data_IF_372383948323
#
_entry.id   IF_372383948323
#
_cell.length_a   1.000
_cell.length_b   1.000
_cell.length_c   1.000
_cell.angle_alpha   90.00
_cell.angle_beta   90.00
_cell.angle_gamma   90.00
#
_symmetry.space_group_name_H-M   'P 1'
#
loop_
_entity.id
_entity.type
_entity.pdbx_description
1 polymer ?
#
# COMPACT_ATOMS: atom_id res chain seq x y z
N UNK A 1 -19.06 -23.74 -4.49
CA UNK A 1 -17.26 -24.22 -4.83
C UNK A 1 -17.63 -22.07 -3.92
N UNK A 2 -16.46 -22.66 -2.60
CA UNK A 2 -16.01 -21.03 -2.95
C UNK A 2 -15.05 -19.99 -3.76
N UNK A 3 -15.24 -19.12 -3.94
CA UNK A 3 -14.97 -18.22 -5.18
C UNK A 3 -15.26 -16.82 -4.79
N UNK A 4 -14.13 -16.32 -5.22
CA UNK A 4 -14.05 -14.89 -4.84
C UNK A 4 -13.90 -14.25 -6.30
N UNK A 5 -14.39 -13.13 -6.06
CA UNK A 5 -14.59 -11.77 -7.34
C UNK A 5 -13.00 -10.83 -7.29
N UNK A 6 -12.21 -10.39 -7.65
CA UNK A 6 -11.02 -9.94 -7.59
C UNK A 6 -11.25 -9.29 -8.65
N UNK A 7 -11.02 -7.42 -8.67
CA UNK A 7 -11.06 -6.43 -9.30
C UNK A 7 -9.34 -6.32 -9.36
N UNK A 8 -8.72 -6.35 -10.48
CA UNK A 8 -7.23 -6.09 -10.90
C UNK A 8 -6.84 -7.50 -11.38
N UNK A 9 -6.37 -7.63 -12.51
CA UNK A 9 -5.54 -8.88 -12.94
C UNK A 9 -4.43 -8.27 -12.73
N UNK A 10 -3.59 -7.37 -12.27
CA UNK A 10 -2.40 -6.59 -12.20
C UNK A 10 -1.29 -7.71 -10.95
N UNK A 11 -0.60 -7.30 -11.39
CA UNK A 11 0.88 -8.04 -10.49
C UNK A 11 0.88 -8.16 -8.78
N UNK A 12 0.15 -7.18 -8.41
CA UNK A 12 -0.67 -7.14 -6.49
C UNK A 12 -1.26 -8.46 -6.81
N UNK A 13 -2.70 -8.25 -7.80
CA UNK A 13 -4.33 -9.27 -7.62
C UNK A 13 -3.19 -10.59 -7.61
N UNK A 14 -2.44 -10.63 -9.10
CA UNK A 14 -2.30 -11.88 -8.74
C UNK A 14 -0.34 -12.51 -7.84
N UNK A 15 -0.16 -12.07 -7.91
CA UNK A 15 1.21 -12.30 -7.07
C UNK A 15 0.78 -11.94 -5.50
N UNK A 16 -0.23 -11.48 -5.11
CA UNK A 16 -1.06 -11.06 -3.32
C UNK A 16 -2.30 -11.38 -3.60
N UNK A 17 -3.51 -11.05 -3.55
CA UNK A 17 -4.78 -11.23 -3.00
C UNK A 17 -5.01 -12.36 -3.28
N UNK A 18 -5.05 -12.17 -4.48
CA UNK A 18 -5.88 -13.23 -5.65
C UNK A 18 -5.09 -14.73 -5.38
N UNK A 19 -3.44 -14.86 -5.36
CA UNK A 19 -3.00 -15.83 -5.17
C UNK A 19 -3.31 -16.33 -3.77
N UNK A 20 -3.29 -15.58 -2.65
CA UNK A 20 -3.51 -16.01 -0.86
C UNK A 20 -5.39 -16.73 -1.24
N UNK A 21 -6.16 -16.12 -1.95
CA UNK A 21 -7.52 -16.90 -2.11
C UNK A 21 -7.28 -18.09 -2.89
N UNK A 22 -6.91 -18.33 -3.94
CA UNK A 22 -6.60 -19.54 -4.75
C UNK A 22 -6.19 -20.57 -4.46
N UNK A 23 -5.05 -19.91 -2.95
CA UNK A 23 -4.17 -21.39 -1.78
C UNK A 23 -5.51 -21.50 -0.66
N UNK A 24 -6.40 -20.67 -0.75
CA UNK A 24 -7.43 -20.94 0.38
C UNK A 24 -8.45 -21.88 -0.52
N UNK A 25 -8.61 -22.34 -1.21
CA UNK A 25 -9.18 -23.13 -1.88
C UNK A 25 -10.43 -22.63 -2.50
N UNK A 26 -10.41 -20.96 -3.24
CA UNK A 26 -11.52 -20.58 -3.78
C UNK A 26 -11.35 -20.49 -5.29
N UNK A 27 -11.86 -20.59 -6.25
CA UNK A 27 -12.22 -20.00 -7.57
C UNK A 27 -11.82 -18.80 -7.40
N UNK A 28 -10.90 -18.34 -8.24
CA UNK A 28 -10.51 -16.56 -8.35
C UNK A 28 -11.20 -16.13 -9.65
N UNK A 29 -12.09 -15.36 -9.84
CA UNK A 29 -12.37 -14.81 -11.04
C UNK A 29 -11.75 -12.75 -11.23
N UNK A 30 -11.18 -13.63 -11.91
CA UNK A 30 -9.69 -11.44 -12.11
C UNK A 30 -11.00 -11.05 -12.71
N UNK A 31 -11.15 -9.94 -12.48
CA UNK A 31 -12.41 -8.56 -13.22
C UNK A 31 -11.02 -7.52 -13.69
N UNK A 32 -11.05 -7.37 -14.75
CA UNK A 32 -10.39 -6.20 -15.81
C UNK A 32 -10.42 -6.20 -16.74
N UNK A 33 -9.49 -4.82 -17.63
CA UNK A 33 -10.01 -3.95 -18.66
C UNK A 33 -8.56 -4.78 -19.89
N UNK A 34 -7.51 -5.75 -19.44
CA UNK A 34 -6.59 -5.68 -19.90
C UNK A 34 -6.55 -6.93 -20.25
N UNK A 35 -7.47 -7.15 -22.02
CA UNK A 35 -7.40 -8.66 -22.43
C UNK A 35 -6.50 -9.58 -22.48
N UNK A 36 -5.36 -9.06 -23.24
CA UNK A 36 -4.14 -10.21 -23.06
C UNK A 36 -4.29 -10.92 -21.58
N UNK A 37 -4.25 -10.32 -20.63
CA UNK A 37 -4.23 -11.24 -19.51
C UNK A 37 -5.17 -11.96 -18.65
N UNK A 38 -6.68 -11.43 -19.56
CA UNK A 38 -7.89 -12.32 -19.38
C UNK A 38 -7.97 -13.30 -20.30
N UNK A 39 -7.12 -13.23 -21.53
CA UNK A 39 -7.24 -14.68 -22.16
C UNK A 39 -6.39 -15.05 -21.61
N UNK A 40 -5.25 -14.96 -21.18
CA UNK A 40 -4.02 -15.77 -20.64
C UNK A 40 -4.91 -16.85 -19.27
N UNK A 41 -5.50 -15.75 -18.70
CA UNK A 41 -6.02 -16.54 -17.88
C UNK A 41 -7.14 -17.06 -17.59
N UNK A 42 -7.51 -17.39 -19.09
CA UNK A 42 -8.59 -17.98 -19.62
C UNK A 42 -8.03 -20.07 -20.04
N UNK A 43 -6.97 -19.40 -20.97
CA UNK A 43 -6.69 -20.04 -21.55
C UNK A 43 -5.43 -21.45 -20.84
N UNK A 44 -4.86 -20.68 -19.87
CA UNK A 44 -3.69 -20.91 -18.80
C UNK A 44 -4.43 -21.87 -17.68
N UNK A 45 -5.29 -21.11 -16.89
CA UNK A 45 -6.07 -21.25 -16.08
C UNK A 45 -5.30 -21.74 -14.27
N UNK A 46 -3.88 -20.88 -14.69
CA UNK A 46 -3.43 -21.43 -13.57
C UNK A 46 -2.19 -20.33 -13.57
N UNK A 47 -0.88 -20.27 -12.71
CA UNK A 47 0.30 -19.53 -13.21
C UNK A 47 1.11 -19.62 -11.74
N UNK A 48 2.44 -19.45 -12.10
CA UNK A 48 3.45 -19.21 -11.00
C UNK A 48 3.58 -17.56 -10.10
N UNK A 49 3.66 -17.69 -8.83
CA UNK A 49 4.22 -16.91 -7.87
C UNK A 49 5.51 -17.00 -7.70
N UNK A 50 6.66 -16.41 -7.78
CA UNK A 50 7.78 -16.61 -7.57
C UNK A 50 8.83 -15.78 -6.31
N UNK A 51 9.08 -16.02 -5.79
CA UNK A 51 10.21 -15.27 -4.93
C UNK A 51 11.19 -14.45 -4.63
N UNK A 52 11.53 -13.58 -4.99
CA UNK A 52 12.38 -12.68 -4.95
C UNK A 52 13.66 -13.35 -3.58
N UNK A 53 13.98 -14.25 -4.11
CA UNK A 53 14.79 -14.92 -3.07
C UNK A 53 15.88 -15.84 -3.21
N UNK A 54 16.77 -16.16 -2.32
CA UNK A 54 17.62 -17.47 -2.97
C UNK A 54 17.84 -18.42 -1.74
N UNK A 55 17.29 -19.76 -1.61
CA UNK A 55 16.67 -20.16 -3.21
C UNK A 55 15.11 -19.87 -3.69
N UNK A 56 15.13 -19.33 -4.26
CA UNK A 56 13.61 -19.21 -5.02
C UNK A 56 12.57 -19.86 -4.83
N UNK A 57 11.44 -19.63 -4.27
CA UNK A 57 10.30 -20.35 -3.82
C UNK A 57 9.16 -20.30 -4.97
N UNK A 58 8.71 -20.71 -5.46
CA UNK A 58 7.55 -21.00 -6.21
C UNK A 58 6.30 -21.47 -6.18
N UNK A 59 5.20 -20.98 -5.79
CA UNK A 59 3.91 -21.31 -5.56
C UNK A 59 3.20 -21.29 -6.94
N UNK A 60 2.87 -22.46 -7.60
CA UNK A 60 1.49 -22.64 -8.40
C UNK A 60 0.11 -21.79 -7.81
N UNK A 61 -0.42 -20.83 -8.89
CA UNK A 61 -1.24 -20.44 -8.45
C UNK A 61 -2.83 -21.22 -9.42
N UNK A 62 -3.33 -22.07 -9.03
CA UNK A 62 -4.76 -22.80 -9.97
C UNK A 62 -6.41 -22.37 -9.73
N UNK A 63 -7.16 -22.77 -10.13
CA UNK A 63 -8.44 -22.20 -10.03
C UNK A 63 -8.72 -21.41 -10.43
N UNK A 64 -8.31 -20.47 -11.21
CA UNK A 64 -8.41 -19.22 -11.64
C UNK A 64 -9.29 -18.59 -13.12
N UNK A 65 -9.75 -17.49 -13.23
CA UNK A 65 -10.31 -17.31 -14.80
C UNK A 65 -10.10 -16.00 -14.82
N UNK A 66 -10.72 -15.37 -15.89
CA UNK A 66 -10.66 -13.61 -16.23
C UNK A 66 -12.12 -13.34 -16.74
N UNK A 67 -12.35 -12.30 -16.48
CA UNK A 67 -13.77 -11.74 -16.94
C UNK A 67 -13.07 -10.16 -17.25
N UNK A 68 -13.62 -9.70 -18.86
CA UNK A 68 -13.17 -8.11 -18.53
C UNK A 68 -14.72 -7.86 -18.98
N UNK A 69 -14.24 -6.76 -17.76
CA UNK A 69 -15.41 -5.55 -17.31
C UNK A 69 -16.55 -5.04 -18.37
N UNK A 70 -15.56 -4.33 -19.30
CA UNK A 70 -16.22 -3.45 -20.40
C UNK A 70 -16.77 -4.39 -21.68
N UNK A 71 -16.92 -5.30 -21.49
CA UNK A 71 -17.09 -6.68 -22.36
C UNK A 71 -18.11 -7.58 -21.99
N UNK A 72 -18.27 -8.33 -20.60
CA UNK A 72 -18.60 -9.31 -20.37
C UNK A 72 -19.57 -8.59 -18.51
N UNK A 73 -20.05 -7.29 -18.18
CA UNK A 73 -20.65 -7.07 -17.79
C UNK A 73 -21.25 -8.13 -17.05
N UNK A 74 -22.40 -8.79 -17.54
CA UNK A 74 -23.28 -9.45 -17.08
C UNK A 74 -23.03 -10.90 -16.47
N UNK A 75 -21.72 -11.12 -16.76
CA UNK A 75 -20.83 -12.50 -16.59
C UNK A 75 -20.27 -12.01 -15.20
N UNK A 76 -19.99 -10.65 -14.78
CA UNK A 76 -19.22 -10.37 -13.91
C UNK A 76 -20.46 -9.84 -12.58
N UNK A 77 -21.58 -9.62 -12.78
CA UNK A 77 -22.75 -9.16 -12.21
C UNK A 77 -23.35 -10.70 -11.49
N UNK A 78 -23.35 -11.70 -12.68
CA UNK A 78 -23.41 -13.27 -11.90
C UNK A 78 -22.24 -13.82 -11.37
N UNK A 79 -21.01 -13.27 -11.48
CA UNK A 79 -20.21 -14.39 -10.82
C UNK A 79 -20.07 -13.51 -9.58
N UNK A 80 -20.32 -12.39 -9.32
CA UNK A 80 -20.60 -11.49 -7.58
C UNK A 80 -22.07 -11.87 -6.99
N UNK A 81 -23.00 -12.18 -7.85
CA UNK A 81 -24.09 -12.74 -7.30
C UNK A 81 -23.91 -13.84 -6.25
N UNK A 82 -22.78 -14.89 -7.31
CA UNK A 82 -22.28 -15.91 -6.00
C UNK A 82 -21.06 -16.05 -5.35
N UNK A 83 -20.28 -15.10 -5.22
CA UNK A 83 -19.19 -14.60 -4.60
C UNK A 83 -19.21 -14.73 -3.29
N UNK A 84 -18.64 -15.28 -2.44
CA UNK A 84 -18.28 -15.18 -0.73
C UNK A 84 -17.47 -14.02 -0.31
N UNK A 85 -16.34 -13.33 -1.20
CA UNK A 85 -15.45 -12.15 -1.53
C UNK A 85 -15.60 -11.43 -2.81
N UNK A 86 -15.74 -10.40 -2.53
CA UNK A 86 -15.56 -9.53 -3.55
C UNK A 86 -14.36 -8.40 -2.96
N UNK A 87 -13.07 -8.68 -3.47
CA UNK A 87 -11.54 -7.74 -3.10
C UNK A 87 -11.19 -6.94 -4.54
N UNK A 88 -10.52 -5.89 -4.27
CA UNK A 88 -9.63 -4.90 -5.63
C UNK A 88 -8.40 -5.17 -4.75
N UNK A 89 -7.44 -4.49 -6.00
CA UNK A 89 -6.24 -3.83 -6.11
C UNK A 89 -5.72 -3.38 -7.68
N UNK A 90 -6.64 -2.28 -7.76
CA UNK A 90 -6.65 -1.36 -8.55
C UNK A 90 -6.15 0.26 -8.59
N UNK A 91 -6.04 0.07 -7.53
CA UNK A 91 -5.72 1.82 -8.05
C UNK A 91 -6.83 2.45 -7.34
N UNK A 92 -6.92 3.20 -6.14
CA UNK A 92 -7.69 3.79 -5.21
C UNK A 92 -8.18 4.76 -6.33
N UNK A 93 -7.46 5.48 -7.31
CA UNK A 93 -8.38 6.21 -8.28
C UNK A 93 -9.36 5.33 -9.54
N UNK A 94 -9.56 4.45 -9.39
CA UNK A 94 -10.42 3.92 -10.31
C UNK A 94 -11.76 2.97 -8.75
N UNK A 95 -11.69 2.81 -7.87
CA UNK A 95 -12.46 2.40 -7.29
C UNK A 95 -14.09 2.80 -7.64
N UNK A 96 -13.98 4.46 -7.87
CA UNK A 96 -15.12 5.28 -8.35
C UNK A 96 -15.99 4.80 -9.15
N UNK A 97 -15.04 3.84 -10.31
CA UNK A 97 -15.38 3.61 -12.05
C UNK A 97 -16.02 2.33 -11.49
N UNK A 98 -15.44 1.41 -10.80
CA UNK A 98 -15.61 -0.17 -10.96
C UNK A 98 -17.01 -0.34 -10.17
N UNK A 99 -17.34 0.77 -9.18
CA UNK A 99 -18.13 0.65 -8.42
C UNK A 99 -19.94 0.90 -8.70
N UNK A 100 -19.97 1.59 -9.71
CA UNK A 100 -21.63 1.09 -10.60
C UNK A 100 -21.66 -0.66 -10.75
N UNK A 101 -20.49 -1.07 -11.30
CA UNK A 101 -20.88 -2.24 -11.85
C UNK A 101 -20.83 -3.32 -10.35
N UNK A 102 -20.06 -3.42 -9.26
CA UNK A 102 -20.52 -3.96 -7.86
C UNK A 102 -21.65 -3.85 -7.27
N UNK A 103 -21.98 -2.90 -7.49
CA UNK A 103 -23.69 -2.65 -7.05
C UNK A 103 -24.49 -3.00 -8.43
N UNK A 104 -24.94 -3.27 -9.26
CA UNK A 104 -25.34 -3.89 -10.03
C UNK A 104 -25.54 -5.47 -9.69
N UNK A 105 -24.26 -6.06 -9.17
CA UNK A 105 -23.90 -7.86 -8.69
C UNK A 105 -24.54 -8.13 -7.31
N UNK A 106 -24.41 -6.31 -6.67
CA UNK A 106 -24.92 -6.56 -5.15
C UNK A 106 -26.42 -6.41 -5.31
N UNK A 107 -26.85 -5.68 -5.86
CA UNK A 107 -28.69 -5.58 -6.12
C UNK A 107 -28.85 -6.78 -6.08
N UNK A 108 -28.36 -7.50 -7.63
CA UNK A 108 -28.79 -8.70 -8.02
C UNK A 108 -29.02 -9.81 -7.10
N UNK A 109 -27.67 -10.36 -5.92
CA UNK A 109 -27.30 -10.80 -4.87
C UNK A 109 -28.40 -10.88 -4.14
N UNK A 110 -28.32 -9.60 -3.25
CA UNK A 110 -28.92 -9.44 -2.28
C UNK A 110 -31.12 -10.11 -2.15
N UNK A 111 -31.15 -9.80 -3.33
CA UNK A 111 -32.68 -10.74 -4.08
C UNK A 111 -33.13 -12.16 -4.27
N UNK A 112 -31.51 -13.04 -4.38
CA UNK A 112 -31.72 -13.81 -4.54
C UNK A 112 -30.69 -14.80 -3.68
N UNK A 113 -29.63 -14.50 -2.98
CA UNK A 113 -29.05 -15.14 -2.26
C UNK A 113 -29.05 -14.17 -0.86
N UNK A 114 -29.03 -15.07 0.35
CA UNK A 114 -29.19 -14.48 1.72
C UNK A 114 -27.61 -14.71 2.38
N UNK A 115 -26.69 -15.70 1.87
CA UNK A 115 -25.36 -15.89 1.97
C UNK A 115 -24.74 -14.64 2.40
N UNK A 116 -23.86 -13.96 3.36
CA UNK A 116 -23.02 -13.08 3.51
C UNK A 116 -22.36 -13.22 2.34
N UNK A 117 -21.79 -11.61 2.24
CA UNK A 117 -20.71 -11.03 0.65
C UNK A 117 -20.23 -10.35 1.97
N UNK A 118 -18.57 -10.78 1.51
CA UNK A 118 -17.60 -9.53 2.42
C UNK A 118 -17.17 -8.90 0.92
N UNK A 119 -16.47 -7.63 1.16
CA UNK A 119 -16.28 -6.74 0.28
C UNK A 119 -14.69 -6.13 1.30
N UNK A 120 -13.71 -6.39 0.22
CA UNK A 120 -12.42 -5.78 1.19
C UNK A 120 -11.66 -5.25 0.13
N UNK A 121 -11.60 -3.52 -0.31
CA UNK A 121 -10.46 -3.17 -0.92
C UNK A 121 -9.16 -3.21 -0.79
N UNK A 122 -8.31 -3.85 -1.46
CA UNK A 122 -6.77 -4.15 -0.93
C UNK A 122 -6.28 -3.29 -1.68
N UNK A 123 -6.00 -2.30 -1.18
CA UNK A 123 -5.56 -0.72 -1.89
C UNK A 123 -4.38 0.19 -1.34
N UNK A 124 -3.37 0.71 -1.77
CA UNK A 124 -2.37 1.43 -1.30
C UNK A 124 -3.21 2.89 -0.47
N UNK A 125 -4.00 2.75 0.21
CA UNK A 125 -4.93 3.83 0.63
C UNK A 125 -5.84 3.32 1.95
N UNK A 126 -5.32 4.55 3.02
CA UNK A 126 -6.02 4.32 4.61
C UNK A 126 -7.62 4.49 3.78
N UNK A 127 -8.73 3.84 4.35
CA UNK A 127 -10.35 3.64 4.29
C UNK A 127 -10.76 3.14 2.91
N UNK A 128 -9.92 2.51 1.64
CA UNK A 128 -9.95 2.40 0.94
C UNK A 128 -11.41 1.60 0.37
N UNK A 129 -11.98 0.75 1.49
CA UNK A 129 -13.29 -0.19 1.26
C UNK A 129 -14.14 0.92 1.97
N UNK A 130 -13.89 1.45 2.69
CA UNK A 130 -15.41 2.95 3.16
C UNK A 130 -15.36 3.85 1.83
N UNK A 131 -14.34 4.15 0.86
CA UNK A 131 -14.18 4.96 -0.35
C UNK A 131 -15.25 4.21 -1.05
N UNK A 132 -14.89 2.80 -1.23
CA UNK A 132 -15.32 1.42 -2.12
C UNK A 132 -17.04 1.91 -2.01
N UNK A 133 -17.42 1.75 -0.42
CA UNK A 133 -18.82 1.30 0.16
C UNK A 133 -19.97 2.84 -0.58
N UNK A 134 -19.33 4.02 0.02
CA UNK A 134 -19.89 4.95 -0.72
C UNK A 134 -19.99 5.09 -1.64
N UNK A 135 -19.52 4.68 -2.50
CA UNK A 135 -19.27 5.01 -4.19
C UNK A 135 -20.41 3.57 -4.76
N UNK A 136 -20.46 2.83 -3.98
CA UNK A 136 -21.27 1.23 -4.13
C UNK A 136 -22.62 1.92 -3.58
N UNK A 137 -22.77 2.41 -2.75
CA UNK A 137 -24.29 2.77 -1.86
C UNK A 137 -24.66 4.06 -2.77
N UNK A 138 -23.96 5.10 -3.41
CA UNK A 138 -24.50 6.19 -4.51
C UNK A 138 -24.73 5.71 -5.68
N UNK A 139 -24.46 4.59 -5.96
CA UNK A 139 -25.11 3.53 -7.50
C UNK A 139 -26.15 3.00 -6.90
N UNK A 140 -27.34 2.45 -5.34
CA UNK A 140 -27.88 1.89 -5.37
C UNK A 140 -29.53 2.55 -4.97
N UNK A 141 -30.28 2.08 -5.17
CA UNK A 141 -31.84 2.71 -5.13
C UNK A 141 -31.86 2.26 -3.48
N UNK A 142 -33.03 3.23 -2.92
CA UNK A 142 -33.59 3.34 -1.73
C UNK A 142 -34.27 1.81 -1.35
N UNK A 143 -34.92 1.35 -2.90
CA UNK A 143 -35.23 -0.21 -2.24
C UNK A 143 -34.17 -1.33 -1.52
N UNK A 144 -33.00 -1.70 -2.29
CA UNK A 144 -31.61 -2.34 -2.10
C UNK A 144 -31.25 -2.06 -1.31
N UNK A 145 -30.68 -0.61 -0.87
CA UNK A 145 -29.99 -0.29 0.26
C UNK A 145 -30.32 -0.84 1.77
N UNK A 146 -31.35 -0.99 2.43
CA UNK A 146 -31.85 -1.71 3.33
C UNK A 146 -31.41 -3.37 3.37
N UNK A 147 -31.62 -3.54 2.42
CA UNK A 147 -31.18 -5.31 1.99
C UNK A 147 -29.84 -5.49 2.15
N UNK A 148 -29.41 -4.99 1.83
CA UNK A 148 -27.29 -5.20 2.75
C UNK A 148 -27.50 -5.41 3.91
N UNK A 149 -28.38 -4.94 4.87
CA UNK A 149 -27.92 -5.19 6.60
C UNK A 149 -27.93 -6.82 6.75
N UNK A 150 -26.76 -7.45 7.52
CA UNK A 150 -26.90 -8.29 7.69
C UNK A 150 -26.40 -9.73 6.47
N UNK A 151 -26.56 -8.82 4.95
CA UNK A 151 -26.16 -9.36 4.08
C UNK A 151 -24.42 -9.67 3.75
N UNK A 152 -24.50 -7.89 3.55
CA UNK A 152 -23.02 -7.25 2.92
C UNK A 152 -22.14 -6.59 4.11
N UNK A 153 -21.13 -6.97 4.01
CA UNK A 153 -19.96 -6.66 4.92
C UNK A 153 -19.01 -5.94 3.66
N UNK A 154 -18.41 -4.28 5.03
CA UNK A 154 -17.35 -3.87 4.06
C UNK A 154 -16.67 -3.65 5.30
N UNK A 155 -15.27 -4.44 4.90
CA UNK A 155 -14.15 -4.26 6.07
C UNK A 155 -12.57 -3.56 5.18
N UNK A 156 -12.15 -2.77 5.95
CA UNK A 156 -11.21 -2.15 5.45
C UNK A 156 -10.05 -3.11 5.42
N UNK A 157 -9.02 -2.83 5.15
CA UNK A 157 -7.55 -3.56 5.30
C UNK A 157 -6.23 -2.75 5.00
N UNK A 158 -5.20 -3.20 5.74
CA UNK A 158 -4.02 -2.96 5.37
C UNK A 158 -3.27 -4.17 4.59
N UNK A 159 -2.37 -3.81 3.97
CA UNK A 159 -1.93 -4.43 2.61
C UNK A 159 -0.61 -4.20 2.29
N UNK A 160 0.57 -5.07 2.84
CA UNK A 160 2.08 -4.86 2.60
C UNK A 160 2.73 -5.79 1.85
N UNK A 161 3.05 -5.87 0.40
CA UNK A 161 3.58 -6.90 -0.20
C UNK A 161 4.50 -5.71 -1.31
N UNK A 162 5.91 -5.79 -1.11
CA UNK A 162 6.67 -5.56 -2.59
C UNK A 162 6.78 -5.85 -3.59
N UNK A 163 6.26 -5.66 -4.49
CA UNK A 163 6.20 -6.35 -6.01
C UNK A 163 7.03 -5.67 -6.68
N UNK A 164 7.99 -5.89 -7.50
CA UNK A 164 9.19 -5.10 -7.94
C UNK A 164 8.64 -5.07 -9.31
N UNK A 165 8.84 -4.22 -10.09
CA UNK A 165 9.19 -3.78 -11.61
C UNK A 165 9.21 -4.73 -12.49
N UNK A 166 8.68 -5.34 -13.00
CA UNK A 166 8.63 -6.77 -13.90
C UNK A 166 8.21 -6.96 -14.97
N UNK A 167 9.10 -7.04 -16.29
CA UNK A 167 8.18 -6.88 -17.52
C UNK A 167 7.73 -8.55 -17.57
N UNK A 168 5.98 -8.24 -17.49
CA UNK A 168 5.64 -9.94 -17.65
C UNK A 168 4.55 -10.18 -18.98
N UNK A 169 4.88 -9.31 -20.02
CA UNK A 169 4.91 -9.84 -21.23
C UNK A 169 4.58 -11.15 -22.06
N UNK A 170 3.24 -11.54 -22.25
CA UNK A 170 3.08 -12.79 -22.50
C UNK A 170 3.17 -13.77 -21.33
N UNK A 171 3.05 -12.88 -20.15
CA UNK A 171 3.49 -14.02 -19.26
C UNK A 171 2.59 -13.94 -18.04
N UNK A 172 1.47 -14.48 -17.35
CA UNK A 172 0.70 -14.71 -16.08
C UNK A 172 2.00 -14.31 -14.74
N UNK A 173 2.82 -14.86 -14.57
CA UNK A 173 3.97 -15.23 -13.51
C UNK A 173 4.19 -13.99 -13.11
N UNK A 174 4.38 -13.79 -11.73
CA UNK A 174 4.67 -12.29 -11.00
C UNK A 174 5.74 -12.83 -9.92
N UNK A 175 6.62 -12.30 -9.96
CA UNK A 175 7.97 -11.97 -9.18
C UNK A 175 7.56 -11.18 -7.88
N UNK A 176 7.67 -11.56 -6.53
CA UNK A 176 6.89 -10.97 -5.27
C UNK A 176 8.00 -10.83 -4.16
N UNK A 177 8.48 -10.36 -3.41
CA UNK A 177 8.88 -10.54 -2.07
C UNK A 177 8.55 -11.93 -1.29
N UNK A 178 9.04 -12.47 -0.25
CA UNK A 178 8.61 -13.57 0.76
C UNK A 178 7.62 -12.80 1.54
N UNK A 179 8.05 -11.85 2.21
CA UNK A 179 7.17 -11.42 2.63
C UNK A 179 6.31 -11.15 2.64
N UNK A 180 4.63 -10.82 2.93
CA UNK A 180 3.46 -9.98 2.92
C UNK A 180 2.70 -9.65 4.12
N UNK A 181 1.51 -9.33 4.64
CA UNK A 181 0.78 -8.69 5.27
C UNK A 181 -0.58 -8.57 4.87
N UNK A 182 -1.32 -8.90 5.33
CA UNK A 182 -2.51 -8.47 4.65
C UNK A 182 -3.88 -8.61 6.16
N UNK A 183 -3.95 -7.44 6.57
CA UNK A 183 -5.01 -7.13 7.98
C UNK A 183 -5.90 -6.73 7.59
N UNK A 184 -7.31 -7.11 8.09
CA UNK A 184 -8.56 -6.84 7.63
C UNK A 184 -9.45 -6.37 9.36
N UNK A 185 -9.99 -5.62 9.37
CA UNK A 185 -10.43 -4.88 10.31
C UNK A 185 -12.23 -5.43 10.46
N UNK A 186 -11.97 -6.21 11.40
CA UNK A 186 -13.25 -6.98 11.55
C UNK A 186 -13.01 -7.90 13.22
N UNK A 187 -14.38 -7.47 13.96
CA UNK A 187 -14.69 -8.28 15.13
C UNK A 187 -15.44 -10.05 14.85
N UNK A 188 -15.93 -9.99 13.65
CA UNK A 188 -16.85 -10.99 13.10
C UNK A 188 -15.75 -12.29 12.68
N UNK A 189 -16.58 -13.27 13.12
CA UNK A 189 -15.93 -14.72 12.49
C UNK A 189 -16.40 -14.56 10.74
N UNK A 190 -15.46 -14.68 10.13
CA UNK A 190 -15.39 -14.25 8.61
C UNK A 190 -14.04 -15.70 8.24
N UNK A 191 -15.29 -16.23 6.42
CA UNK A 191 -14.46 -17.44 6.28
C UNK A 191 -13.02 -17.05 6.05
N UNK A 192 -12.25 -18.42 6.70
CA UNK A 192 -10.49 -18.06 6.62
C UNK A 192 -10.14 -17.84 4.82
N UNK A 193 -8.91 -16.73 5.22
CA UNK A 193 -7.78 -16.98 3.81
C UNK A 193 -6.94 -17.06 4.45
N UNK A 194 -6.24 -17.60 3.62
CA UNK A 194 -4.37 -17.76 3.85
C UNK A 194 -4.14 -16.30 4.14
N UNK A 195 -2.75 -16.04 5.05
CA UNK A 195 -2.18 -15.37 5.20
C UNK A 195 -2.83 -13.77 5.80
N UNK A 196 -4.28 -13.75 5.36
CA UNK A 196 -5.52 -12.71 6.22
C UNK A 196 -5.64 -12.82 7.84
N UNK A 197 -4.90 -11.87 8.47
CA UNK A 197 -4.99 -11.56 10.18
C UNK A 197 -6.43 -10.61 9.86
N UNK A 198 -7.14 -10.92 10.81
CA UNK A 198 -8.32 -9.96 11.44
C UNK A 198 -7.95 -9.28 12.52
N UNK A 199 -8.25 -8.38 12.70
CA UNK A 199 -8.06 -7.21 13.79
C UNK A 199 -9.22 -6.58 14.25
N UNK A 200 -9.42 -5.86 15.48
CA UNK A 200 -10.93 -5.02 15.68
C UNK A 200 -10.36 -3.55 15.48
N UNK A 201 -9.31 -3.20 15.57
CA UNK A 201 -8.68 -1.81 14.71
C UNK A 201 -7.40 -2.22 14.37
N UNK A 202 -7.99 -1.34 13.20
CA UNK A 202 -6.73 -1.53 12.11
C UNK A 202 -5.65 -0.08 12.10
N UNK A 203 -6.10 0.98 13.24
CA UNK A 203 -5.16 1.81 13.05
C UNK A 203 -3.62 1.87 13.37
N UNK A 204 -3.57 1.25 14.05
CA UNK A 204 -2.13 0.48 14.65
C UNK A 204 -1.37 -0.08 13.61
N UNK A 205 -1.84 -0.71 12.40
CA UNK A 205 -1.32 -1.47 11.31
C UNK A 205 -0.92 -0.89 10.62
N UNK A 206 -1.64 0.31 9.86
CA UNK A 206 -1.43 1.33 9.08
C UNK A 206 -0.96 2.18 9.58
N UNK A 207 -0.48 2.67 10.49
CA UNK A 207 0.35 3.68 10.97
C UNK A 207 1.67 2.90 11.16
N UNK A 208 1.95 2.07 11.90
CA UNK A 208 3.06 0.99 12.17
C UNK A 208 3.32 0.55 10.40
N UNK A 209 2.81 0.38 9.52
CA UNK A 209 3.28 0.00 8.27
C UNK A 209 3.69 1.26 7.63
N UNK A 210 3.09 2.07 8.16
CA UNK A 210 2.98 3.72 7.26
C UNK A 210 4.92 4.70 7.92
N UNK A 211 4.78 4.37 9.31
CA UNK A 211 5.79 5.00 10.04
C UNK A 211 6.98 3.94 10.04
N UNK A 212 6.97 2.42 9.81
CA UNK A 212 7.80 2.24 9.54
C UNK A 212 8.63 1.57 7.92
N UNK A 213 7.57 0.79 7.40
CA UNK A 213 8.21 0.46 5.88
C UNK A 213 7.83 1.72 5.11
N UNK A 214 7.21 2.43 5.04
CA UNK A 214 6.72 3.92 3.89
C UNK A 214 7.86 4.56 4.50
N UNK A 215 8.46 5.16 5.67
CA UNK A 215 9.14 5.62 6.09
C UNK A 215 10.61 5.38 5.76
N UNK A 216 10.52 3.89 6.28
CA UNK A 216 12.34 3.28 6.12
C UNK A 216 12.60 3.30 4.73
N UNK A 217 11.43 3.07 3.90
CA UNK A 217 12.05 3.61 2.30
C UNK A 217 12.32 4.42 1.80
N UNK A 218 11.00 5.51 1.86
CA UNK A 218 11.44 7.13 1.83
C UNK A 218 12.92 7.49 2.20
N UNK A 219 13.12 7.26 3.44
CA UNK A 219 14.09 7.63 3.95
C UNK A 219 15.46 7.07 3.39
N UNK A 220 15.23 6.04 3.02
CA UNK A 220 16.72 5.23 2.35
C UNK A 220 17.23 5.67 1.09
N UNK A 221 15.62 5.88 0.47
CA UNK A 221 15.60 6.29 -0.74
C UNK A 221 16.49 7.73 -1.06
N UNK A 222 16.15 9.04 -0.17
CA UNK A 222 16.61 10.31 -0.47
C UNK A 222 17.99 10.47 0.30
N UNK A 223 18.27 9.52 1.10
CA UNK A 223 20.13 9.39 1.33
C UNK A 223 20.23 8.71 0.37
N UNK A 224 20.13 7.47 -0.15
CA UNK A 224 20.81 6.92 -1.01
C UNK A 224 21.34 7.70 -2.54
N UNK A 225 19.90 8.82 -2.76
CA UNK A 225 19.93 9.42 -4.00
C UNK A 225 21.13 10.73 -3.60
N UNK A 226 21.26 11.46 -2.35
CA UNK A 226 22.15 12.33 -1.73
C UNK A 226 23.53 11.92 -2.01
N UNK A 227 23.72 10.32 -1.44
CA UNK A 227 25.21 9.54 -1.86
C UNK A 227 25.18 8.96 -3.08
N UNK A 228 24.42 9.23 -4.49
CA UNK A 228 24.89 8.76 -5.76
C UNK A 228 24.73 7.08 -5.82
N UNK A 229 23.94 6.72 -4.84
CA UNK A 229 23.56 4.90 -5.10
C UNK A 229 22.20 5.00 -5.80
N UNK A 230 22.53 4.08 -6.77
CA UNK A 230 21.51 4.17 -7.74
C UNK A 230 20.50 3.19 -6.91
N UNK A 231 20.54 2.07 -6.33
CA UNK A 231 19.30 1.46 -5.92
C UNK A 231 19.38 1.75 -3.84
N UNK A 232 17.80 0.62 -3.74
CA UNK A 232 17.71 0.68 -2.32
C UNK A 232 19.01 0.00 -1.15
N UNK A 233 19.01 -1.36 -2.15
CA UNK A 233 19.70 -2.44 -1.48
C UNK A 233 21.25 -2.12 -1.84
N UNK A 234 21.48 -0.99 -2.22
CA UNK A 234 23.34 -1.04 -2.57
C UNK A 234 23.17 0.53 -1.55
N UNK A 235 22.18 1.94 -1.19
CA UNK A 235 21.82 2.49 -0.10
C UNK A 235 22.16 2.00 1.07
N UNK A 236 21.72 0.92 1.19
CA UNK A 236 21.76 0.11 3.29
C UNK A 236 22.69 -0.98 3.09
N UNK A 237 23.39 -0.92 1.89
CA UNK A 237 25.12 -1.59 2.35
C UNK A 237 26.07 -0.50 2.82
N UNK A 238 25.64 1.06 2.50
CA UNK A 238 26.03 2.13 3.44
C UNK A 238 26.06 2.14 4.47
N UNK A 239 26.85 1.87 5.74
CA UNK A 239 26.83 2.00 6.97
C UNK A 239 26.05 3.23 7.60
N UNK A 240 26.10 4.35 7.18
CA UNK A 240 26.30 5.81 7.77
C UNK A 240 24.70 5.49 6.98
N UNK A 241 24.10 5.17 6.28
CA UNK A 241 22.60 5.30 5.34
C UNK A 241 22.08 4.35 6.20
N UNK A 242 22.68 3.46 6.39
CA UNK A 242 21.79 2.00 7.69
C UNK A 242 21.34 2.52 8.76
N UNK A 243 22.52 2.82 9.11
CA UNK A 243 21.93 3.47 10.88
C UNK A 243 21.17 4.88 11.11
N UNK A 244 21.66 5.35 9.61
CA UNK A 244 20.49 7.00 9.74
C UNK A 244 18.97 6.60 9.29
N UNK A 245 19.04 5.56 8.32
CA UNK A 245 17.43 4.61 8.73
C UNK A 245 16.87 4.01 10.01
N UNK A 246 17.56 2.93 10.06
CA UNK A 246 17.63 2.65 11.57
C UNK A 246 17.58 3.47 12.38
N UNK A 247 17.97 4.79 12.84
CA UNK A 247 17.73 5.53 14.26
C UNK A 247 16.07 6.64 13.74
N UNK A 248 16.22 6.68 12.44
CA UNK A 248 14.61 7.23 11.94
C UNK A 248 13.37 6.38 12.15
N UNK A 249 14.04 5.16 12.09
CA UNK A 249 12.61 4.41 12.24
C UNK A 249 12.67 3.94 13.72
N UNK A 250 13.33 4.00 14.83
CA UNK A 250 13.74 4.01 16.24
C UNK A 250 12.45 5.16 16.60
N UNK A 251 12.61 6.94 16.12
CA UNK A 251 11.71 7.90 16.59
C UNK A 251 10.34 7.48 16.08
N UNK A 252 10.31 6.86 14.97
CA UNK A 252 9.32 6.76 14.44
C UNK A 252 8.08 5.33 15.50
N UNK A 253 8.93 4.94 15.71
CA UNK A 253 8.75 3.21 17.05
C UNK A 253 8.29 3.91 18.44
N UNK A 254 9.32 4.75 18.82
CA UNK A 254 8.70 5.59 19.88
C UNK A 254 7.55 5.70 20.29
N UNK A 255 6.82 6.76 18.97
CA UNK A 255 5.16 7.24 18.78
C UNK A 255 4.27 6.65 19.02
N UNK A 256 4.78 5.05 18.02
CA UNK A 256 4.30 3.87 17.83
C UNK A 256 4.02 3.53 19.23
N UNK A 257 4.73 3.24 19.95
CA UNK A 257 4.80 2.30 21.04
C UNK A 257 4.22 3.34 22.51
N UNK A 258 4.22 4.10 22.20
CA UNK A 258 3.49 5.43 23.45
C UNK A 258 1.96 5.59 22.54
N UNK A 259 1.48 5.76 21.64
CA UNK A 259 0.40 5.77 20.90
C UNK A 259 -0.71 4.79 21.43
N UNK A 260 -0.26 3.68 20.67
CA UNK A 260 -0.57 2.05 20.49
C UNK A 260 -0.35 1.68 21.66
N UNK A 261 0.91 1.52 22.24
CA UNK A 261 0.92 0.72 23.59
C UNK A 261 1.65 -0.38 22.77
N UNK A 262 2.13 -0.39 21.55
CA UNK A 262 2.97 -1.72 20.92
C UNK A 262 4.39 -2.00 21.99
N UNK A 263 4.44 -3.31 21.98
CA UNK A 263 5.91 -3.77 22.63
C UNK A 263 7.14 -3.62 21.52
N UNK A 264 8.18 -2.74 22.79
CA UNK A 264 9.26 -2.38 21.63
C UNK A 264 9.88 -3.14 21.38
N UNK A 265 10.41 -4.49 21.92
CA UNK A 265 10.56 -5.39 21.53
C UNK A 265 10.46 -5.85 20.22
N UNK A 266 9.43 -6.41 20.48
CA UNK A 266 8.62 -6.63 18.98
C UNK A 266 8.47 -5.58 17.97
N UNK A 267 8.28 -3.80 18.45
CA UNK A 267 8.15 -3.36 16.96
C UNK A 267 10.18 -3.21 16.95
N UNK A 268 10.89 -3.37 17.77
CA UNK A 268 12.41 -3.42 17.06
C UNK A 268 12.94 -4.26 16.31
N UNK A 269 12.24 -5.83 16.15
CA UNK A 269 12.65 -6.99 15.59
C UNK A 269 11.98 -6.69 13.86
N UNK A 270 10.51 -6.11 14.47
CA UNK A 270 9.79 -5.20 13.27
C UNK A 270 10.66 -4.54 12.26
N UNK A 271 11.40 -3.38 13.05
CA UNK A 271 12.19 -2.50 12.41
C UNK A 271 13.16 -3.33 11.60
N UNK A 272 13.93 -3.98 12.35
CA UNK A 272 15.09 -5.10 11.95
C UNK A 272 14.47 -5.83 10.56
N UNK A 273 13.52 -6.38 10.65
CA UNK A 273 13.17 -7.35 9.52
C UNK A 273 12.27 -6.26 8.33
N UNK A 274 11.73 -5.06 8.84
CA UNK A 274 11.53 -4.09 7.41
C UNK A 274 13.15 -3.90 6.85
N UNK A 275 13.87 -3.20 7.55
CA UNK A 275 15.17 -2.98 6.81
C UNK A 275 15.83 -4.01 6.04
N UNK A 276 15.46 -5.24 6.31
CA UNK A 276 16.24 -6.76 5.95
C UNK A 276 15.53 -6.62 4.67
N UNK A 277 14.24 -6.24 4.48
CA UNK A 277 13.29 -6.79 3.37
C UNK A 277 13.82 -5.93 2.28
N UNK A 278 14.28 -4.16 2.47
CA UNK A 278 14.63 -3.67 2.00
C UNK A 278 16.44 -3.76 0.99
N UNK A 279 17.14 -4.47 1.53
CA UNK A 279 18.47 -4.70 1.46
C UNK A 279 18.16 -6.18 0.48
N UNK A 280 17.09 -6.56 -0.15
CA UNK A 280 16.81 -7.78 -0.64
C UNK A 280 17.73 -7.46 -2.22
N UNK A 281 18.75 -7.96 -2.97
CA UNK A 281 19.17 -7.11 -3.54
C UNK A 281 18.60 -7.79 -4.61
N UNK A 282 17.59 -9.13 -4.71
CA UNK A 282 16.24 -9.78 -5.85
C UNK A 282 15.72 -8.52 -6.38
N UNK A 283 15.56 -7.47 -5.44
CA UNK A 283 14.02 -6.26 -5.80
C UNK A 283 14.88 -5.54 -6.82
N UNK A 284 15.82 -5.14 -6.25
CA UNK A 284 16.85 -4.10 -7.77
C UNK A 284 15.98 -2.55 -8.07
N UNK A 285 15.41 -2.12 -6.20
CA UNK A 285 14.65 -1.33 -6.42
C UNK A 285 15.63 0.09 -6.82
N UNK A 286 15.26 1.15 -7.42
CA UNK A 286 15.84 2.21 -7.98
C UNK A 286 15.32 3.45 -6.93
N UNK A 287 16.56 4.18 -6.14
CA UNK A 287 15.99 4.97 -5.54
C UNK A 287 15.68 6.53 -5.92
N UNK A 288 15.99 6.63 -7.21
CA UNK A 288 14.92 7.86 -7.88
C UNK A 288 13.17 7.18 -8.04
N UNK A 289 12.94 6.16 -8.32
CA UNK A 289 11.37 5.51 -8.67
C UNK A 289 10.82 5.38 -7.00
N UNK A 290 11.38 5.16 -5.91
CA UNK A 290 11.34 4.98 -4.71
C UNK A 290 10.92 6.54 -4.15
N UNK A 291 11.93 7.08 -4.62
CA UNK A 291 12.12 8.72 -3.88
C UNK A 291 11.10 9.94 -4.57
N UNK A 292 10.22 9.61 -5.88
CA UNK A 292 9.55 10.60 -6.45
C UNK A 292 8.12 10.70 -5.58
N UNK A 293 7.30 11.75 -6.01
CA UNK A 293 6.67 12.20 -5.38
C UNK A 293 7.12 13.06 -4.25
N UNK A 294 7.71 13.77 -4.03
CA UNK A 294 8.33 14.22 -2.55
C UNK A 294 6.99 14.87 -1.86
N UNK A 295 6.51 15.85 -2.68
CA UNK A 295 5.47 16.95 -2.64
C UNK A 295 4.24 15.82 -1.41
N UNK A 296 3.95 14.76 -2.49
CA UNK A 296 2.78 13.58 -1.83
C UNK A 296 3.71 13.40 -0.46
N UNK A 297 4.48 13.11 -0.67
CA UNK A 297 5.38 12.63 0.78
C UNK A 297 5.95 13.58 2.10
N UNK A 298 5.69 14.79 1.57
CA UNK A 298 6.28 15.66 2.73
C UNK A 298 4.42 16.26 3.13
N UNK A 299 3.56 15.60 2.64
CA UNK A 299 2.22 15.75 3.13
C UNK A 299 2.53 15.26 4.68
N UNK A 300 1.20 16.46 5.21
CA UNK A 300 1.14 16.80 6.55
C UNK A 300 0.35 15.23 7.40
N UNK A 301 0.06 14.24 6.59
CA UNK A 301 -0.66 13.17 7.10
C UNK A 301 0.24 12.11 6.13
N UNK A 302 1.36 12.37 5.70
CA UNK A 302 2.10 11.42 5.33
C UNK A 302 3.18 10.87 5.92
N UNK A 303 4.38 9.85 5.70
CA UNK A 303 5.46 9.26 6.36
C UNK A 303 6.02 10.07 6.83
N UNK A 304 6.50 11.25 6.76
CA UNK A 304 7.35 11.74 7.04
C UNK A 304 7.22 13.03 7.89
N UNK A 305 6.03 13.56 7.43
CA UNK A 305 5.94 15.21 8.52
C UNK A 305 4.70 14.29 9.27
N UNK A 306 4.16 13.94 9.48
CA UNK A 306 2.92 13.03 10.80
C UNK A 306 3.86 12.48 11.89
N UNK A 307 4.39 11.31 11.49
CA UNK A 307 5.46 11.20 12.54
C UNK A 307 6.39 11.92 13.61
N UNK A 308 6.86 12.65 12.84
CA UNK A 308 7.96 13.99 13.02
C UNK A 308 7.12 14.90 14.23
N UNK A 309 5.69 15.64 13.43
CA UNK A 309 4.67 16.14 14.15
C UNK A 309 4.00 15.72 15.42
N UNK A 310 3.69 14.06 15.59
CA UNK A 310 2.92 14.35 16.71
C UNK A 310 4.39 13.31 17.26
N UNK A 311 5.29 13.00 17.30
CA UNK A 311 6.24 12.91 18.53
C UNK A 311 7.31 13.85 19.16
N UNK A 312 6.94 14.83 18.05
CA UNK A 312 7.51 16.48 18.64
C UNK A 312 6.06 17.09 20.06
N UNK A 313 5.26 16.79 19.66
CA UNK A 313 4.14 16.94 19.98
C UNK A 313 3.82 16.47 22.00
N UNK A 314 4.88 14.97 21.12
CA UNK A 314 4.47 14.29 22.74
C UNK A 314 6.01 14.49 23.32
N UNK A 315 6.92 15.06 23.08
CA UNK A 315 8.04 15.30 23.67
C UNK A 315 9.06 14.78 23.28
N UNK A 316 8.89 14.04 22.35
CA UNK A 316 9.52 12.51 21.44
C UNK A 316 11.04 13.25 20.96
N UNK A 317 11.99 12.42 20.57
CA UNK A 317 13.60 12.79 19.51
C UNK A 317 12.62 12.69 17.94
N UNK A 318 13.10 14.06 17.52
CA UNK A 318 12.64 13.64 16.16
C UNK A 318 13.99 14.42 15.29
N UNK A 319 14.97 14.77 15.50
CA UNK A 319 16.26 15.04 14.99
C UNK A 319 16.40 14.09 13.70
N UNK A 320 16.26 12.62 13.96
CA UNK A 320 16.85 11.68 12.30
C UNK A 320 15.54 11.78 11.67
N UNK A 321 14.15 12.28 11.98
CA UNK A 321 13.04 12.35 11.01
C UNK A 321 13.13 13.74 10.41
N UNK A 322 13.57 14.56 11.39
CA UNK A 322 14.04 16.29 10.80
C UNK A 322 15.00 16.04 9.66
N UNK A 323 15.96 15.49 10.11
CA UNK A 323 17.47 15.32 8.86
C UNK A 323 16.39 14.47 7.77
N UNK A 324 15.60 13.22 7.80
CA UNK A 324 15.20 12.59 6.90
C UNK A 324 14.03 13.97 5.74
N UNK A 325 13.23 14.37 6.74
CA UNK A 325 12.68 15.61 5.45
C UNK A 325 13.40 16.41 5.16
N UNK A 326 14.11 16.76 5.31
CA UNK A 326 15.81 17.71 5.26
C UNK A 326 16.33 17.20 3.48
N UNK A 327 16.76 16.02 3.77
CA UNK A 327 17.32 14.87 2.83
C UNK A 327 15.79 15.12 1.64
N UNK A 328 14.68 14.78 1.91
CA UNK A 328 13.54 14.69 1.10
C UNK A 328 13.20 16.57 0.37
N UNK A 329 13.76 17.17 0.74
CA UNK A 329 14.07 18.58 0.38
C UNK A 329 14.63 18.59 -0.82
N UNK A 330 15.48 18.05 -0.36
CA UNK A 330 17.04 18.23 -1.64
C UNK A 330 17.16 17.58 -2.78
N UNK A 331 15.78 16.63 -2.92
CA UNK A 331 15.83 15.78 -3.54
C UNK A 331 14.95 16.24 -5.38
N UNK A 332 16.16 16.04 -5.77
CA UNK A 332 15.94 16.91 -7.24
C UNK A 332 16.41 16.04 -8.78
N UNK A 333 15.22 14.80 -8.93
CA UNK A 333 15.55 14.52 -10.18
C UNK A 333 14.75 15.11 -11.29
N UNK A 334 15.04 15.50 -12.41
CA UNK A 334 14.36 16.21 -13.80
C UNK A 334 12.96 15.05 -13.96
N UNK A 335 13.11 14.11 -14.05
CA UNK A 335 12.33 13.06 -14.45
C UNK A 335 10.88 13.17 -13.57
N UNK A 336 10.59 13.48 -12.62
CA UNK A 336 9.92 13.86 -11.55
C UNK A 336 9.28 15.02 -11.55
N UNK A 337 8.49 15.31 -11.98
CA UNK A 337 7.68 16.63 -11.63
C UNK A 337 7.53 17.45 -10.45
N UNK A 338 6.74 15.87 -9.61
CA UNK A 338 6.98 16.97 -8.18
C UNK A 338 8.19 17.39 -7.42
N UNK A 339 9.34 16.83 -7.91
CA UNK A 339 10.75 17.17 -7.37
C UNK A 339 10.90 18.21 -7.95
N UNK A 340 10.90 18.82 -9.48
CA UNK A 340 11.06 20.04 -10.14
C UNK A 340 10.25 21.61 -9.16
N UNK A 341 9.05 20.97 -9.43
CA UNK A 341 7.61 21.40 -8.69
C UNK A 341 8.48 22.27 -7.14
N UNK A 342 8.72 21.15 -6.22
CA UNK A 342 9.48 21.31 -4.99
C UNK A 342 10.24 22.45 -5.20
N UNK A 343 11.61 22.01 -5.91
CA UNK A 343 13.01 22.80 -6.09
C UNK A 343 12.34 24.15 -6.58
N UNK A 344 11.32 24.49 -7.14
CA UNK A 344 11.32 25.83 -7.59
C UNK A 344 10.20 26.98 -6.91
N UNK A 345 9.60 25.70 -5.57
CA UNK A 345 9.19 26.17 -4.61
C UNK A 345 9.72 26.87 -3.84
N UNK A 346 11.10 25.77 -3.16
CA UNK A 346 12.31 26.14 -2.33
C UNK A 346 13.04 27.97 -3.30
N UNK A 347 13.45 27.77 -4.17
CA UNK A 347 13.98 29.18 -4.73
C UNK A 347 13.21 29.96 -4.80
N UNK A 348 12.10 29.89 -5.12
CA UNK A 348 10.99 31.10 -5.49
C UNK A 348 10.24 31.67 -3.90
N UNK A 349 9.83 30.43 -2.90
CA UNK A 349 9.74 31.11 -1.52
C UNK A 349 10.60 31.28 -0.62
N UNK A 350 11.34 30.41 -0.64
CA UNK A 350 12.51 29.45 0.80
C UNK A 350 12.03 28.87 1.56
N UNK A 351 12.61 28.17 2.58
CA UNK A 351 12.26 26.90 2.74
C UNK A 351 11.25 26.56 3.97
N UNK A 352 11.18 27.57 4.52
CA UNK A 352 10.21 27.78 6.00
C UNK A 352 8.61 27.99 5.79
N UNK A 353 9.00 28.70 4.25
CA UNK A 353 7.34 28.74 3.43
C UNK A 353 6.73 27.42 3.12
N UNK A 354 7.71 27.03 1.85
CA UNK A 354 7.23 25.51 1.84
C UNK A 354 6.86 24.21 2.71
N UNK A 355 7.81 24.61 3.75
CA UNK A 355 7.06 23.33 4.74
C UNK A 355 5.47 24.26 5.09
N UNK A 356 5.42 25.40 5.36
CA UNK A 356 4.43 25.65 5.59
C UNK A 356 2.97 25.78 4.68
N UNK A 357 2.98 25.59 3.26
CA UNK A 357 2.32 25.38 2.40
C UNK A 357 2.84 23.80 2.13
N UNK A 358 3.24 23.20 2.04
CA UNK A 358 3.24 21.48 1.86
C UNK A 358 3.30 20.60 2.79
N UNK A 359 3.96 20.96 3.84
CA UNK A 359 3.92 20.12 5.12
C UNK A 359 2.44 20.51 6.38
N UNK A 360 2.54 21.96 6.50
CA UNK A 360 1.54 22.34 7.35
C UNK A 360 1.97 22.60 8.39
N UNK A 361 3.35 22.79 8.84
CA UNK A 361 4.12 23.17 9.79
C UNK A 361 4.28 24.50 9.90
N UNK A 362 4.41 25.05 11.31
CA UNK A 362 4.33 25.89 11.80
C UNK A 362 5.58 26.89 11.70
N UNK A 363 5.71 27.77 11.03
CA UNK A 363 6.95 28.22 10.61
C UNK A 363 7.80 28.77 11.77
N UNK A 364 7.72 29.04 12.96
CA UNK A 364 8.16 29.37 14.41
C UNK A 364 8.76 27.88 14.75
N UNK A 365 7.69 27.14 14.64
CA UNK A 365 7.92 25.64 15.48
C UNK A 365 9.23 25.04 15.55
N UNK A 366 9.78 24.66 16.70
CA UNK A 366 11.26 24.29 16.87
C UNK A 366 11.37 23.11 15.54
N UNK A 367 10.40 22.22 15.45
CA UNK A 367 10.50 20.81 14.05
C UNK A 367 10.58 21.98 13.01
N UNK A 368 10.33 23.15 12.57
CA UNK A 368 11.07 23.50 11.47
C UNK A 368 12.14 24.07 11.50
N UNK A 369 12.43 24.66 12.59
CA UNK A 369 14.01 24.94 12.44
C UNK A 369 14.92 23.82 12.59
N UNK A 370 14.59 23.01 13.15
CA UNK A 370 15.28 21.88 12.91
C UNK A 370 15.63 21.10 11.87
N UNK A 371 14.82 21.40 10.83
CA UNK A 371 14.25 21.02 9.78
C UNK A 371 15.26 21.61 8.66
N UNK A 372 15.13 22.92 9.19
CA UNK A 372 15.76 24.05 8.27
C UNK A 372 17.41 24.22 8.74
N UNK A 373 17.83 23.65 10.06
CA UNK A 373 19.29 23.67 10.20
C UNK A 373 19.80 22.42 9.51
N UNK A 374 18.94 21.27 9.54
CA UNK A 374 19.46 20.34 8.69
C UNK A 374 19.79 20.32 7.44
N UNK A 375 18.71 20.95 6.39
CA UNK A 375 19.20 21.31 5.50
C UNK A 375 20.27 22.01 4.60
N UNK A 376 20.49 23.31 5.91
CA UNK A 376 21.47 24.17 4.94
C UNK A 376 22.55 23.41 5.51
N UNK A 377 23.24 22.46 6.37
CA UNK A 377 24.10 21.54 6.96
C UNK A 377 24.29 20.64 5.74
N UNK A 378 23.14 19.70 5.06
CA UNK A 378 23.39 18.85 3.80
C UNK A 378 23.66 19.31 2.79
N UNK A 379 23.09 20.78 2.13
CA UNK A 379 23.57 21.43 1.06
C UNK A 379 24.67 21.54 0.96
N UNK A 380 25.64 22.07 1.89
CA UNK A 380 27.29 22.43 1.54
C UNK A 380 28.00 21.31 1.12
#
# INVERSE_FOLDING_TARGET
MKSNVHFGAGNIGRGFIGALFSQSGYHVTFVDIADEIIDLLNSQKSYKVNTAADPQETAEITSVSGLNNLKQEQEVIQAIGEAEYVTTAIGPAILPRIAPLIAKGISKRVRENEAPLYVIACENQIGATDILKKHILDQLDDETKPMLEGKVFFFNSAVDRIVPIQNNKGSLDVLVETYYEWVVETDQEIPHVEGMTTVPDLAPFIERKLFTVNTGHAVTAYFGWLAGKETIDEALNDPAIYEQVKNTLKETGAYLTQTYGLNEDEHNAYIEKIISRFQNPYLHDGVTRVGRSPIRKLGPEDRLVKPAREASRLGLPVENLAKAIAAALLFNVKEDPESEELQGMIQEQGLSRVLSEVSKLDQGSELTAEITAQYEQMKK
#
